data_IF_436116615364
#
_entry.id   IF_436116615364
#
_cell.length_a   1.000
_cell.length_b   1.000
_cell.length_c   1.000
_cell.angle_alpha   90.00
_cell.angle_beta   90.00
_cell.angle_gamma   90.00
#
_symmetry.space_group_name_H-M   'P 1'
#
loop_
_entity.id
_entity.type
_entity.pdbx_description
1 polymer ?
#
# COMPACT_ATOMS: atom_id res chain seq x y z
N UNK A 1 28.04 22.31 10.35
CA UNK A 1 26.02 22.31 9.85
C UNK A 1 25.70 22.00 9.11
N UNK A 2 26.06 21.47 7.84
CA UNK A 2 25.34 20.64 6.89
C UNK A 2 25.29 19.16 7.40
N UNK A 3 25.28 18.45 8.21
CA UNK A 3 24.85 17.45 8.26
C UNK A 3 23.75 17.39 9.06
N UNK A 4 23.33 18.74 10.10
CA UNK A 4 21.85 18.73 11.04
C UNK A 4 20.97 19.04 9.87
N UNK A 5 20.99 19.57 8.76
CA UNK A 5 20.05 19.76 7.82
C UNK A 5 19.81 18.77 7.14
N UNK A 6 20.82 17.75 6.36
CA UNK A 6 20.47 16.76 5.96
C UNK A 6 19.77 15.83 6.64
N UNK A 7 19.66 15.81 7.89
CA UNK A 7 19.32 14.81 8.71
C UNK A 7 17.72 14.78 8.79
N UNK A 8 17.78 16.29 9.00
CA UNK A 8 16.38 16.74 8.86
C UNK A 8 15.33 16.52 7.79
N UNK A 9 15.88 16.91 6.71
CA UNK A 9 14.92 16.38 5.36
C UNK A 9 14.64 15.12 5.58
N UNK A 10 15.58 14.23 6.22
CA UNK A 10 15.72 12.67 5.72
C UNK A 10 14.46 12.40 6.77
N UNK A 11 14.53 12.40 8.11
CA UNK A 11 13.33 12.39 8.98
C UNK A 11 12.19 13.47 9.14
N UNK A 12 11.83 14.05 8.44
CA UNK A 12 10.44 14.67 7.91
C UNK A 12 10.47 13.90 6.45
N UNK A 13 10.93 13.30 5.99
CA UNK A 13 10.51 12.40 4.36
C UNK A 13 10.33 11.24 4.99
N UNK A 14 10.76 10.68 5.96
CA UNK A 14 10.15 9.02 6.99
C UNK A 14 8.93 9.43 7.16
N UNK A 15 9.00 10.27 8.36
CA UNK A 15 7.66 10.91 8.86
C UNK A 15 6.64 11.21 8.40
N UNK A 16 6.41 11.73 7.22
CA UNK A 16 5.46 11.73 5.93
C UNK A 16 5.31 10.43 5.54
N UNK A 17 6.29 9.31 5.23
CA UNK A 17 5.94 7.76 4.72
C UNK A 17 5.06 7.26 5.73
N UNK A 18 5.82 7.28 7.10
CA UNK A 18 4.71 6.97 8.19
C UNK A 18 3.12 7.44 8.40
N UNK A 19 2.66 8.93 8.56
CA UNK A 19 1.53 9.06 8.42
C UNK A 19 0.99 9.21 7.10
N UNK A 20 1.49 8.89 5.97
CA UNK A 20 0.97 7.59 4.98
C UNK A 20 0.33 6.53 4.95
N UNK A 21 0.88 6.02 5.66
CA UNK A 21 0.86 4.29 5.90
C UNK A 21 -0.55 4.45 7.22
N UNK A 22 -0.14 4.89 7.94
CA UNK A 22 -0.81 4.75 9.01
C UNK A 22 -2.49 5.63 8.40
N UNK A 23 -2.38 6.34 7.71
CA UNK A 23 -3.52 6.83 7.38
C UNK A 23 -4.63 6.01 6.47
N UNK A 24 -3.73 5.49 5.77
CA UNK A 24 -4.24 3.88 4.73
C UNK A 24 -4.44 2.30 5.68
N UNK A 25 -4.30 2.59 6.67
CA UNK A 25 -3.90 1.17 7.74
C UNK A 25 -5.80 0.05 7.46
N UNK A 26 -6.56 1.53 7.55
CA UNK A 26 -7.75 0.68 7.88
C UNK A 26 -8.43 -0.01 6.68
N UNK A 27 -8.18 0.85 5.44
CA UNK A 27 -9.10 0.66 4.30
C UNK A 27 -9.23 -0.36 3.86
N UNK A 28 -10.25 -0.68 3.89
CA UNK A 28 -10.86 -2.27 4.08
C UNK A 28 -10.87 -2.58 2.10
N UNK A 29 -10.43 -3.86 2.21
CA UNK A 29 -10.47 -4.71 0.72
C UNK A 29 -11.52 -5.18 0.24
N UNK A 30 -12.01 -5.23 -0.55
CA UNK A 30 -13.17 -6.34 -0.97
C UNK A 30 -12.99 -7.75 -0.53
N UNK A 31 -13.87 -8.71 -0.03
CA UNK A 31 -13.47 -10.01 0.40
C UNK A 31 -13.82 -11.05 -0.61
N UNK A 32 -13.92 -10.11 -2.25
CA UNK A 32 -14.06 -11.57 -3.03
C UNK A 32 -13.26 -10.79 -4.24
N UNK A 33 -12.06 -9.47 -3.70
CA UNK A 33 -10.97 -9.54 -4.71
C UNK A 33 -9.96 -10.58 -5.38
N UNK A 34 -9.99 -10.63 -6.56
CA UNK A 34 -9.15 -10.74 -7.38
C UNK A 34 -8.11 -9.93 -7.47
N UNK A 35 -6.66 -10.09 -6.90
CA UNK A 35 -5.61 -9.32 -7.29
C UNK A 35 -5.18 -9.45 -8.55
N UNK A 36 -5.56 -10.33 -9.30
CA UNK A 36 -4.86 -10.25 -10.54
C UNK A 36 -5.89 -9.15 -11.88
N UNK A 37 -7.17 -8.68 -10.85
CA UNK A 37 -6.99 -7.18 -11.79
C UNK A 37 -6.42 -5.72 -11.22
N UNK A 38 -5.74 -5.97 -10.26
CA UNK A 38 -4.81 -4.74 -9.73
C UNK A 38 -3.41 -5.14 -10.86
N UNK A 39 -3.63 -4.12 -12.05
CA UNK A 39 -2.45 -3.85 -12.63
C UNK A 39 -1.50 -3.33 -12.29
N UNK A 40 0.29 -3.70 -12.33
CA UNK A 40 1.28 -3.34 -12.26
C UNK A 40 1.73 -3.80 -11.10
N UNK A 41 0.40 -5.12 -10.50
CA UNK A 41 1.29 -5.94 -9.33
C UNK A 41 2.50 -7.14 -9.85
N UNK A 42 3.22 -7.62 -9.25
CA UNK A 42 3.77 -8.86 -9.91
C UNK A 42 3.37 -9.93 -9.91
N UNK A 43 3.32 -11.00 -10.06
CA UNK A 43 3.17 -12.17 -10.19
C UNK A 43 3.27 -12.87 -8.68
N UNK A 44 4.08 -12.67 -8.02
CA UNK A 44 4.42 -13.37 -6.75
C UNK A 44 3.55 -12.21 -5.22
N UNK A 45 3.05 -10.76 -5.93
CA UNK A 45 2.20 -10.38 -4.71
C UNK A 45 1.23 -10.97 -4.94
N UNK A 46 0.87 -10.91 -6.30
CA UNK A 46 -0.56 -11.02 -6.65
C UNK A 46 -0.83 -12.93 -6.08
N UNK A 47 0.05 -13.68 -6.01
CA UNK A 47 0.14 -14.39 -5.45
C UNK A 47 -0.10 -14.52 -3.82
N UNK A 48 0.43 -14.17 -3.26
CA UNK A 48 0.76 -13.85 -1.81
C UNK A 48 -0.93 -13.27 -1.62
N UNK A 49 -1.18 -11.93 -2.39
CA UNK A 49 -2.53 -11.31 -1.75
C UNK A 49 -3.87 -12.49 -1.92
N UNK A 50 -3.83 -13.23 -2.70
CA UNK A 50 -4.71 -13.61 -3.37
C UNK A 50 -4.62 -15.40 -2.11
N UNK A 51 -3.22 -15.97 -2.12
CA UNK A 51 -3.19 -16.47 -0.75
C UNK A 51 -3.70 -15.88 0.48
N UNK A 52 -3.56 -15.21 1.04
CA UNK A 52 -3.56 -14.42 2.36
C UNK A 52 -5.20 -13.96 2.64
N UNK A 53 -5.41 -12.87 0.96
CA UNK A 53 -6.69 -12.55 1.09
C UNK A 53 -6.90 -11.86 2.22
N UNK A 54 -5.98 -10.89 2.63
CA UNK A 54 -6.02 -9.38 3.51
C UNK A 54 -7.31 -8.55 3.92
N UNK A 55 -8.03 -8.00 4.60
CA UNK A 55 -9.49 -7.78 5.28
C UNK A 55 -8.83 -5.70 5.30
N UNK A 56 -7.56 -5.50 4.81
CA UNK A 56 -7.28 -3.87 4.74
C UNK A 56 -5.98 -4.10 4.32
N UNK A 57 -5.50 -2.78 3.91
CA UNK A 57 -4.14 -2.29 3.39
C UNK A 57 -3.43 -2.59 4.62
N UNK A 58 -3.91 -2.14 5.59
CA UNK A 58 -2.85 -2.48 6.93
C UNK A 58 -2.11 -3.67 6.52
N UNK A 59 -3.03 -4.71 6.86
CA UNK A 59 -3.29 -6.13 6.96
C UNK A 59 -2.02 -6.64 5.34
N UNK A 60 -2.69 -6.27 4.65
CA UNK A 60 -2.06 -6.41 3.48
C UNK A 60 -0.04 -6.19 3.51
N UNK A 61 0.12 -5.08 4.20
CA UNK A 61 1.59 -4.41 3.83
C UNK A 61 2.40 -5.20 5.11
N UNK A 62 1.62 -6.10 5.92
CA UNK A 62 2.24 -6.77 6.70
C UNK A 62 2.79 -8.01 6.50
N UNK A 63 2.07 -8.63 5.09
CA UNK A 63 2.31 -9.82 4.19
C UNK A 63 3.72 -9.50 3.44
N UNK A 64 4.99 -11.07 4.07
CA UNK A 64 6.33 -11.04 3.59
C UNK A 64 6.43 -10.74 2.17
N UNK A 65 7.38 -9.76 1.77
CA UNK A 65 7.39 -9.50 0.24
C UNK A 65 6.32 -8.91 -0.78
N UNK A 66 5.46 -8.31 0.01
CA UNK A 66 4.51 -7.26 0.03
C UNK A 66 5.51 -5.96 0.13
N UNK A 67 5.08 -5.22 -0.85
CA UNK A 67 5.92 -3.51 -1.18
C UNK A 67 5.64 -2.53 -1.04
N UNK A 68 6.17 -1.52 -0.13
CA UNK A 68 5.27 -0.74 -0.38
C UNK A 68 4.84 0.13 -1.51
N UNK A 69 5.56 -0.03 -2.50
CA UNK A 69 5.21 0.21 -3.98
C UNK A 69 3.94 -0.71 -4.68
N UNK A 70 3.76 -1.81 -4.45
CA UNK A 70 2.32 -2.51 -4.39
C UNK A 70 1.39 -1.70 -3.76
N UNK A 71 1.31 -1.81 -1.96
CA UNK A 71 0.73 -1.02 -1.69
C UNK A 71 0.06 0.28 -1.92
N UNK A 72 1.10 1.27 -2.90
CA UNK A 72 0.90 2.31 -3.75
C UNK A 72 0.22 1.85 -4.36
N UNK A 73 0.28 1.16 -5.57
CA UNK A 73 -0.41 0.58 -6.76
C UNK A 73 -2.18 -0.09 -6.19
N UNK A 74 -2.06 -1.15 -5.46
CA UNK A 74 -3.31 -1.31 -4.70
C UNK A 74 -4.50 -0.32 -4.12
N UNK A 75 -3.67 0.90 -3.20
CA UNK A 75 -4.56 2.46 -3.08
C UNK A 75 -5.00 2.91 -4.32
N UNK A 76 -4.31 3.45 -5.57
CA UNK A 76 -4.43 3.94 -6.34
C UNK A 76 -5.71 3.28 -7.50
N UNK A 77 -5.45 2.00 -7.02
CA UNK A 77 -6.67 0.93 -7.69
C UNK A 77 -7.94 0.85 -6.93
N UNK A 78 -7.67 0.92 -5.82
CA UNK A 78 -9.23 0.93 -5.24
C UNK A 78 -9.81 2.24 -5.12
N UNK A 79 -9.03 3.55 -5.47
CA UNK A 79 -9.70 4.87 -5.66
C UNK A 79 -10.10 5.05 -7.46
N UNK A 80 -9.86 4.09 -8.45
CA UNK A 80 -10.72 3.93 -9.55
C UNK A 80 -11.28 3.34 -9.37
N UNK A 81 -11.79 2.44 -8.58
CA UNK A 81 -12.76 1.54 -8.74
C UNK A 81 -13.76 2.22 -7.70
N UNK A 82 -13.76 2.90 -6.86
CA UNK A 82 -14.36 3.72 -6.22
C UNK A 82 -15.28 4.90 -7.14
N UNK A 83 -14.60 5.33 -7.89
CA UNK A 83 -15.11 6.61 -8.36
C UNK A 83 -15.80 6.19 -10.03
N UNK A 84 -15.50 4.67 -9.93
CA UNK A 84 -16.40 4.11 -11.47
C UNK A 84 -17.75 3.00 -11.15
N UNK A 85 -17.60 3.28 -9.89
CA UNK A 85 -19.13 2.87 -8.89
C UNK A 85 -19.88 3.93 -8.66
N UNK A 86 -19.77 5.06 -9.03
CA UNK A 86 -20.03 6.92 -8.68
C UNK A 86 -20.91 6.92 -9.99
#
# INVERSE_FOLDING_TARGET
MEIQVKYEGYIARQQDEIEKQLRNENTLLPATLDYRQVSGLSNEVIAKLNDHKPASIGQASRISGVTPAAISILLVWLKKTRYAAS
#
